data_IF_906338578766
#
_entry.id   IF_906338578766
#
_cell.length_a   1.000
_cell.length_b   1.000
_cell.length_c   1.000
_cell.angle_alpha   90.00
_cell.angle_beta   90.00
_cell.angle_gamma   90.00
#
_symmetry.space_group_name_H-M   'P 1'
#
loop_
_entity.id
_entity.type
_entity.pdbx_description
1 polymer ?
#
# COMPACT_ATOMS: atom_id res chain seq x y z
N UNK A 1 -37.55 -23.58 -22.28
CA UNK A 1 -36.96 -22.46 -22.20
C UNK A 1 -37.28 -21.19 -21.76
N UNK A 2 -36.98 -21.43 -20.15
CA UNK A 2 -36.99 -20.45 -19.01
C UNK A 2 -36.12 -19.15 -19.05
N UNK A 3 -36.11 -18.25 -19.76
CA UNK A 3 -35.58 -17.16 -19.90
C UNK A 3 -35.79 -16.34 -18.58
N UNK A 4 -37.09 -16.25 -18.34
CA UNK A 4 -37.54 -15.56 -17.07
C UNK A 4 -37.04 -16.00 -16.18
N UNK A 5 -36.47 -16.56 -15.68
CA UNK A 5 -36.09 -17.27 -14.68
C UNK A 5 -34.52 -16.41 -14.09
N UNK A 6 -33.91 -16.04 -15.32
CA UNK A 6 -32.64 -16.07 -15.25
C UNK A 6 -32.06 -14.08 -14.95
N UNK A 7 -33.88 -13.36 -15.18
CA UNK A 7 -33.55 -12.25 -14.87
C UNK A 7 -33.73 -11.41 -13.34
N UNK A 8 -32.83 -12.51 -12.14
CA UNK A 8 -32.44 -11.39 -11.29
C UNK A 8 -31.67 -10.84 -10.84
N UNK A 9 -31.17 -9.63 -11.55
CA UNK A 9 -29.97 -8.86 -11.34
C UNK A 9 -29.08 -8.84 -10.05
N UNK A 10 -29.65 -9.25 -9.32
CA UNK A 10 -28.92 -9.79 -7.74
C UNK A 10 -28.06 -10.93 -8.09
N UNK A 11 -28.47 -12.14 -9.14
CA UNK A 11 -27.89 -13.07 -8.50
C UNK A 11 -26.60 -13.21 -9.93
N UNK A 12 -26.87 -12.10 -10.79
CA UNK A 12 -25.41 -11.65 -12.01
C UNK A 12 -24.76 -10.99 -11.18
N UNK A 13 -24.69 -10.01 -10.57
CA UNK A 13 -23.75 -8.81 -9.63
C UNK A 13 -23.26 -9.60 -8.95
N UNK A 14 -23.59 -10.66 -8.31
CA UNK A 14 -22.93 -11.82 -7.12
C UNK A 14 -21.77 -12.72 -7.46
N UNK A 15 -22.26 -13.36 -9.03
CA UNK A 15 -21.32 -14.20 -10.04
C UNK A 15 -20.15 -13.17 -10.68
N UNK A 16 -20.59 -12.02 -10.95
CA UNK A 16 -19.41 -11.12 -12.01
C UNK A 16 -18.69 -10.60 -10.54
N UNK A 17 -19.09 -10.58 -9.18
CA UNK A 17 -18.11 -10.22 -8.04
C UNK A 17 -17.46 -11.68 -7.84
N UNK A 18 -17.63 -12.89 -7.68
CA UNK A 18 -16.96 -13.76 -7.20
C UNK A 18 -15.87 -13.93 -8.40
N UNK A 19 -16.13 -13.79 -10.27
CA UNK A 19 -15.43 -14.17 -11.05
C UNK A 19 -14.48 -12.44 -10.94
N UNK A 20 -14.16 -11.47 -10.38
CA UNK A 20 -13.72 -10.60 -9.87
C UNK A 20 -12.37 -10.68 -9.19
N UNK A 21 -13.29 -11.58 -7.98
CA UNK A 21 -12.05 -11.29 -6.71
C UNK A 21 -11.37 -12.47 -6.95
N UNK A 22 -11.67 -13.45 -8.05
CA UNK A 22 -10.63 -14.63 -8.43
C UNK A 22 -9.52 -14.52 -9.68
N UNK A 23 -10.09 -13.84 -10.59
CA UNK A 23 -9.14 -12.50 -11.29
C UNK A 23 -7.95 -11.91 -10.44
N UNK A 24 -8.44 -10.95 -9.14
CA UNK A 24 -7.66 -10.14 -9.06
C UNK A 24 -6.60 -10.99 -8.35
N UNK A 25 -7.36 -12.05 -7.20
CA UNK A 25 -6.09 -13.23 -7.16
C UNK A 25 -4.90 -13.69 -7.77
N UNK A 26 -5.45 -14.39 -9.15
CA UNK A 26 -4.74 -14.51 -9.94
C UNK A 26 -3.36 -13.40 -10.75
N UNK A 27 -4.13 -11.95 -10.63
CA UNK A 27 -3.33 -10.81 -10.97
C UNK A 27 -2.07 -10.37 -9.98
N UNK A 28 -2.17 -10.50 -8.49
CA UNK A 28 -1.40 -10.24 -7.34
C UNK A 28 -0.90 -11.17 -7.31
N UNK A 29 -1.24 -12.75 -7.87
CA UNK A 29 -0.20 -13.70 -7.42
C UNK A 29 1.21 -13.93 -9.06
N UNK A 30 0.77 -13.28 -9.84
CA UNK A 30 1.53 -13.28 -10.93
C UNK A 30 2.65 -12.23 -10.21
N UNK A 31 1.92 -10.97 -10.05
CA UNK A 31 2.52 -9.61 -9.88
C UNK A 31 3.52 -10.13 -8.91
N UNK A 32 3.38 -10.67 -7.71
CA UNK A 32 4.09 -11.15 -6.50
C UNK A 32 5.34 -12.10 -7.50
N UNK A 33 4.92 -12.65 -8.48
CA UNK A 33 5.95 -13.51 -8.65
C UNK A 33 7.24 -12.72 -9.67
N UNK A 34 6.52 -11.84 -10.11
CA UNK A 34 7.11 -11.26 -11.27
C UNK A 34 7.96 -10.14 -10.30
N UNK A 35 7.60 -9.41 -9.57
CA UNK A 35 8.47 -8.80 -8.31
C UNK A 35 9.66 -9.36 -8.02
N UNK A 36 9.36 -10.41 -7.36
CA UNK A 36 10.46 -11.50 -6.58
C UNK A 36 11.13 -11.71 -7.77
N UNK A 37 11.14 -12.05 -8.82
CA UNK A 37 11.97 -11.76 -9.77
C UNK A 37 12.87 -11.23 -10.03
N UNK A 38 12.64 -9.75 -10.44
CA UNK A 38 12.61 -8.57 -10.74
C UNK A 38 13.60 -8.08 -9.28
N UNK A 39 13.17 -8.41 -7.87
CA UNK A 39 14.31 -8.18 -7.15
C UNK A 39 15.32 -8.69 -6.82
N UNK A 40 15.36 -9.93 -7.72
CA UNK A 40 16.27 -11.11 -7.27
C UNK A 40 17.53 -10.48 -8.76
N UNK A 41 17.51 -10.27 -9.59
CA UNK A 41 17.73 -10.04 -10.43
C UNK A 41 18.52 -8.49 -10.26
N UNK A 42 17.91 -7.36 -9.61
CA UNK A 42 18.37 -5.57 -9.02
C UNK A 42 19.58 -6.27 -8.21
N UNK A 43 19.59 -7.46 -7.49
CA UNK A 43 20.08 -7.60 -6.52
C UNK A 43 21.57 -8.33 -7.02
N UNK A 44 21.38 -9.37 -7.59
CA UNK A 44 22.16 -9.70 -8.82
C UNK A 44 23.00 -8.68 -9.60
N UNK A 45 22.98 -7.76 -10.49
CA UNK A 45 23.17 -6.64 -11.14
C UNK A 45 24.04 -6.09 -10.18
N UNK A 46 23.75 -5.54 -8.93
CA UNK A 46 24.44 -4.47 -7.59
C UNK A 46 25.64 -5.51 -7.75
N UNK A 47 25.21 -6.60 -7.39
CA UNK A 47 26.63 -7.76 -6.67
C UNK A 47 27.54 -7.75 -7.31
N UNK A 48 27.45 -7.96 -9.12
CA UNK A 48 27.87 -7.71 -10.36
C UNK A 48 29.11 -6.43 -10.27
N UNK A 49 28.35 -5.32 -10.37
CA UNK A 49 29.02 -3.98 -10.23
C UNK A 49 29.74 -4.02 -9.00
N UNK A 50 29.55 -4.40 -7.67
CA UNK A 50 29.95 -4.49 -6.38
C UNK A 50 31.66 -5.22 -6.90
N UNK A 51 31.52 -6.41 -7.10
CA UNK A 51 32.51 -7.56 -7.50
C UNK A 51 33.12 -7.17 -8.66
N UNK A 52 32.75 -7.16 -9.78
CA UNK A 52 33.65 -7.20 -10.84
C UNK A 52 33.98 -5.44 -11.68
N UNK A 53 33.07 -4.67 -11.07
CA UNK A 53 33.77 -3.72 -12.07
C UNK A 53 34.34 -2.08 -11.36
N UNK A 54 34.57 -2.64 -10.24
CA UNK A 54 35.32 -1.29 -9.65
C UNK A 54 34.72 -0.20 -9.68
N UNK A 55 33.45 0.21 -9.61
CA UNK A 55 32.18 1.28 -9.68
C UNK A 55 32.69 2.13 -8.94
N UNK A 56 32.13 3.63 -9.00
CA UNK A 56 32.18 4.52 -7.69
C UNK A 56 31.08 4.13 -6.56
N UNK A 57 30.87 3.96 -5.75
CA UNK A 57 29.96 4.23 -4.79
C UNK A 57 28.41 5.09 -4.91
N UNK A 58 28.88 6.35 -5.38
CA UNK A 58 27.83 7.03 -6.00
C UNK A 58 26.64 6.97 -7.14
N UNK A 59 27.19 5.70 -7.96
CA UNK A 59 26.56 5.49 -8.91
C UNK A 59 25.96 4.21 -8.54
N UNK A 60 26.07 3.70 -7.03
CA UNK A 60 25.40 2.30 -6.76
C UNK A 60 23.79 3.01 -5.99
N UNK A 61 24.04 4.33 -5.41
CA UNK A 61 23.04 4.77 -4.76
C UNK A 61 21.67 4.48 -5.21
N UNK A 62 21.18 4.91 -6.86
CA UNK A 62 20.41 4.74 -7.50
C UNK A 62 19.81 3.25 -7.85
N UNK A 63 20.94 2.27 -7.67
CA UNK A 63 20.74 0.76 -8.20
C UNK A 63 20.09 0.21 -6.98
N UNK A 64 20.70 0.70 -5.33
CA UNK A 64 19.72 0.61 -4.64
C UNK A 64 18.37 0.96 -4.40
N UNK A 65 18.27 2.26 -4.14
CA UNK A 65 16.85 3.13 -4.19
C UNK A 65 15.91 2.13 -4.89
N UNK A 66 16.21 1.59 -6.06
CA UNK A 66 14.91 0.74 -7.24
C UNK A 66 15.07 -0.68 -6.38
N UNK A 67 15.96 -1.24 -5.32
CA UNK A 67 15.75 -2.72 -5.02
C UNK A 67 14.69 -1.88 -3.88
N UNK A 68 15.51 -1.33 -3.21
CA UNK A 68 14.25 -0.43 -1.54
C UNK A 68 13.16 -0.42 -2.62
N UNK A 69 12.71 -0.10 -3.46
CA UNK A 69 11.12 0.06 -4.41
C UNK A 69 10.71 -1.21 -4.52
N UNK A 70 11.25 -2.29 -5.12
CA UNK A 70 11.21 -3.94 -5.55
C UNK A 70 11.04 -4.11 -4.28
N UNK A 71 11.53 -3.98 -2.86
CA UNK A 71 11.48 -4.53 -1.70
C UNK A 71 9.92 -4.54 -1.23
N UNK A 72 9.89 -3.00 -1.62
CA UNK A 72 8.58 -1.74 -0.49
C UNK A 72 7.20 -2.48 -1.13
N UNK A 73 7.73 -2.83 -2.76
CA UNK A 73 6.49 -2.90 -3.52
C UNK A 73 5.77 -4.88 -3.24
N UNK A 74 6.88 -5.50 -2.84
CA UNK A 74 6.74 -7.08 -2.68
C UNK A 74 6.52 -7.78 -1.37
N UNK A 75 6.90 -6.53 -0.33
CA UNK A 75 6.12 -6.63 0.82
C UNK A 75 4.69 -6.23 0.85
N UNK A 76 3.91 -5.05 -0.07
CA UNK A 76 2.66 -5.08 0.12
C UNK A 76 2.34 -5.52 -0.34
N UNK A 77 2.32 -6.65 -1.26
CA UNK A 77 1.73 -7.96 -2.63
C UNK A 77 1.64 -8.90 -1.51
N UNK A 78 2.50 -9.22 -0.51
CA UNK A 78 2.75 -10.41 0.41
C UNK A 78 1.51 -9.84 1.58
N UNK A 79 1.25 -8.84 2.00
CA UNK A 79 0.55 -8.21 2.77
C UNK A 79 -1.06 -8.17 2.65
N UNK A 80 -1.17 -7.63 0.89
CA UNK A 80 -2.28 -8.06 0.12
C UNK A 80 -3.06 -9.48 0.15
N UNK A 81 -1.70 -10.27 -0.22
CA UNK A 81 -2.07 -11.87 -0.08
C UNK A 81 -2.42 -12.82 1.17
N UNK A 82 -2.02 -11.72 2.40
CA UNK A 82 -2.15 -12.57 3.22
C UNK A 82 -3.59 -11.70 4.24
N UNK A 83 -3.80 -10.80 3.70
CA UNK A 83 -4.65 -9.74 4.61
C UNK A 83 -6.28 -10.14 3.76
N UNK A 84 -6.19 -10.29 2.70
CA UNK A 84 -6.98 -10.25 1.31
C UNK A 84 -7.41 -8.56 1.43
N UNK A 85 -6.89 -7.73 2.37
CA UNK A 85 -7.16 -6.26 2.66
C UNK A 85 -6.22 -5.72 2.19
N UNK A 86 -6.80 -4.28 2.25
CA UNK A 86 -5.58 -2.98 1.85
C UNK A 86 -5.98 -2.57 3.18
N UNK A 87 -4.76 -2.64 4.22
CA UNK A 87 -4.70 -1.72 4.94
C UNK A 87 -4.37 -0.41 4.73
N UNK A 88 -5.39 0.61 5.14
CA UNK A 88 -5.51 1.61 3.97
C UNK A 88 -4.22 2.68 5.19
N UNK A 89 -3.64 2.78 6.23
CA UNK A 89 -2.79 2.89 6.77
C UNK A 89 -1.53 3.10 6.21
N UNK A 90 -1.43 1.32 6.03
CA UNK A 90 -0.11 0.91 5.56
C UNK A 90 0.39 1.36 4.17
N UNK A 91 -0.90 1.63 3.22
CA UNK A 91 -0.78 1.91 2.17
C UNK A 91 -0.67 3.38 1.47
N UNK A 92 -0.82 4.33 2.93
CA UNK A 92 -0.36 5.73 2.99
C UNK A 92 0.80 5.93 2.94
N UNK A 93 1.45 4.85 3.78
CA UNK A 93 2.71 5.19 4.23
C UNK A 93 3.90 4.97 3.27
N UNK A 94 3.42 3.52 2.55
CA UNK A 94 4.29 2.93 1.52
C UNK A 94 4.27 3.89 0.40
N UNK A 95 3.06 4.73 0.34
CA UNK A 95 2.99 5.71 -1.43
C UNK A 95 3.75 6.81 -0.61
N UNK A 96 4.04 7.07 0.75
CA UNK A 96 4.61 8.37 0.92
C UNK A 96 5.70 7.90 0.75
N UNK A 97 6.33 6.80 1.72
CA UNK A 97 7.90 6.53 1.59
C UNK A 97 8.50 6.41 0.08
N UNK A 98 7.32 5.66 -1.02
CA UNK A 98 7.95 5.88 -2.13
C UNK A 98 7.98 7.05 -2.95
N UNK A 99 7.40 8.01 -3.06
CA UNK A 99 7.29 9.44 -3.28
C UNK A 99 8.37 9.71 -2.87
N UNK A 100 8.88 10.00 -1.65
CA UNK A 100 9.72 10.61 -1.02
C UNK A 100 11.06 10.23 -1.80
N UNK A 101 11.32 8.58 -2.00
CA UNK A 101 12.29 7.90 -2.43
C UNK A 101 12.34 8.57 -3.93
N UNK A 102 11.67 8.43 -4.76
CA UNK A 102 11.52 8.68 -6.20
C UNK A 102 11.88 10.09 -6.12
N UNK A 103 11.43 11.11 -5.66
CA UNK A 103 12.15 12.39 -5.23
C UNK A 103 13.46 12.39 -4.85
N UNK A 104 13.93 12.09 -4.06
CA UNK A 104 15.31 12.26 -4.25
C UNK A 104 15.95 11.34 -5.38
N UNK A 105 15.58 10.10 -5.95
CA UNK A 105 16.36 9.66 -7.34
C UNK A 105 16.19 10.70 -8.33
N UNK A 106 15.35 11.33 -8.49
CA UNK A 106 14.69 12.27 -9.65
C UNK A 106 15.09 14.27 -9.53
N UNK A 107 15.58 14.04 -7.92
CA UNK A 107 15.63 15.32 -7.77
C UNK A 107 16.75 16.15 -8.67
N UNK A 108 17.73 15.92 -9.13
CA UNK A 108 18.75 16.22 -10.14
C UNK A 108 17.60 17.34 -11.57
N UNK A 109 16.83 16.52 -11.79
CA UNK A 109 15.92 16.75 -12.63
C UNK A 109 14.56 17.39 -12.88
N UNK A 110 14.18 17.95 -11.54
CA UNK A 110 12.79 18.20 -11.26
C UNK A 110 13.24 19.80 -11.43
N UNK A 111 11.72 20.12 -12.05
CA UNK A 111 11.84 21.81 -12.30
C UNK A 111 10.72 22.12 -10.78
N UNK A 112 10.93 23.44 -10.78
CA UNK A 112 10.02 24.11 -9.48
C UNK A 112 8.58 23.67 -9.62
N UNK A 113 7.97 23.44 -10.97
CA UNK A 113 6.53 23.25 -11.00
C UNK A 113 6.45 22.02 -10.36
N UNK A 114 7.03 21.12 -10.46
CA UNK A 114 7.09 19.46 -10.11
C UNK A 114 7.30 19.54 -8.35
N UNK A 115 8.32 20.37 -7.82
CA UNK A 115 8.00 20.78 -6.50
C UNK A 115 6.89 20.99 -6.01
N UNK A 116 6.34 21.99 -6.31
CA UNK A 116 5.36 22.73 -6.06
C UNK A 116 4.07 21.41 -6.24
N UNK A 117 3.99 20.89 -7.29
CA UNK A 117 2.91 19.75 -7.16
C UNK A 117 3.25 18.49 -6.05
N UNK A 118 4.70 18.16 -5.70
CA UNK A 118 4.97 16.85 -5.09
C UNK A 118 4.53 17.34 -3.78
N UNK A 119 4.62 18.68 -3.22
CA UNK A 119 4.81 19.24 -2.13
C UNK A 119 3.13 19.35 -1.52
N UNK A 120 2.41 19.86 -2.12
CA UNK A 120 0.93 19.70 -2.15
C UNK A 120 0.00 17.80 -2.34
N UNK A 121 1.13 17.14 -3.10
CA UNK A 121 0.59 15.88 -3.00
C UNK A 121 1.23 15.46 -1.88
N UNK A 122 2.51 15.76 -1.57
CA UNK A 122 2.98 15.47 0.05
C UNK A 122 1.96 15.75 1.33
N UNK A 123 1.30 16.80 1.13
CA UNK A 123 0.59 17.51 2.36
C UNK A 123 -0.92 16.42 2.07
N UNK A 124 -1.28 16.43 1.08
CA UNK A 124 -2.53 15.97 0.76
C UNK A 124 -2.54 14.38 1.68
N UNK A 125 -1.25 13.73 0.91
CA UNK A 125 -1.40 12.02 1.70
C UNK A 125 -1.26 12.07 3.40
N UNK A 126 0.12 13.13 3.71
CA UNK A 126 0.16 13.04 4.84
C UNK A 126 -0.89 13.53 6.02
N UNK A 127 -1.74 14.27 5.43
CA UNK A 127 -3.48 14.62 5.97
C UNK A 127 -4.08 13.43 6.08
N UNK A 128 -3.88 12.54 4.82
CA UNK A 128 -4.69 11.36 5.04
C UNK A 128 -4.71 10.61 5.91
N UNK A 129 -3.16 10.26 6.01
CA UNK A 129 -2.56 10.02 7.08
C UNK A 129 -2.84 10.29 8.48
N UNK A 130 -2.81 11.42 8.53
CA UNK A 130 -2.65 12.41 9.97
C UNK A 130 -4.09 12.09 10.84
N UNK A 131 -5.20 12.48 9.86
CA UNK A 131 -6.58 13.00 10.13
C UNK A 131 -7.53 12.03 10.51
N UNK A 132 -7.35 10.55 10.05
CA UNK A 132 -8.11 9.42 10.61
C UNK A 132 -7.01 9.35 12.27
N UNK A 133 -5.69 9.00 12.22
CA UNK A 133 -5.02 8.77 13.16
C UNK A 133 -5.43 9.81 14.99
N UNK A 134 -5.79 11.05 14.69
CA UNK A 134 -6.05 12.12 15.31
C UNK A 134 -7.62 12.33 15.89
N UNK A 135 -8.21 12.45 14.62
CA UNK A 135 -9.33 13.23 15.06
C UNK A 135 -10.21 12.22 15.09
N UNK A 136 -10.02 10.60 14.54
CA UNK A 136 -11.52 9.64 15.20
C UNK A 136 -11.10 9.15 16.22
N UNK A 137 -9.56 8.71 16.96
CA UNK A 137 -9.28 8.76 18.59
C UNK A 137 -9.87 9.99 19.47
N UNK A 138 -9.86 10.75 18.79
CA UNK A 138 -10.69 11.64 19.90
C UNK A 138 -11.96 11.58 19.69
N UNK A 139 -12.59 11.30 18.84
CA UNK A 139 -13.98 11.30 18.85
C UNK A 139 -14.61 9.93 19.62
N UNK A 140 -13.81 8.97 19.72
CA UNK A 140 -13.90 7.72 20.14
C UNK A 140 -13.91 7.92 21.64
N UNK A 141 -13.03 8.75 22.32
CA UNK A 141 -12.97 9.02 23.47
C UNK A 141 -13.76 9.70 23.89
N UNK A 142 -14.55 10.30 23.36
CA UNK A 142 -15.04 11.25 23.90
C UNK A 142 -16.94 10.88 23.74
N UNK A 143 -17.24 9.97 22.91
CA UNK A 143 -18.10 8.76 22.69
C UNK A 143 -18.30 7.74 23.31
N UNK A 144 -17.42 7.31 24.45
CA UNK A 144 -16.85 6.07 25.00
C UNK A 144 -18.10 6.33 26.02
N UNK A 145 -19.05 4.82 25.74
CA UNK A 145 -20.32 4.13 26.62
C UNK A 145 -20.33 4.68 27.89
N UNK A 146 -21.01 5.44 28.57
CA UNK A 146 -21.23 5.74 29.76
C UNK A 146 -21.52 4.32 30.45
N UNK A 147 -20.23 4.12 31.59
CA UNK A 147 -19.97 3.09 32.41
C UNK A 147 -21.48 2.74 32.94
N UNK A 148 -22.20 0.88 32.92
CA UNK A 148 -23.10 1.10 33.77
C UNK A 148 -22.60 0.93 35.14
N UNK A 149 -23.31 1.68 36.03
CA UNK A 149 -22.96 1.60 37.18
C UNK A 149 -23.41 -0.02 37.42
N UNK A 150 -21.90 -0.48 37.74
CA UNK A 150 -22.32 -1.67 39.15
C UNK A 150 -23.86 -1.64 40.17
N UNK A 151 -24.23 -3.16 39.59
CA UNK A 151 -24.71 -3.43 40.96
C UNK A 151 -25.64 -2.86 41.82
N UNK A 152 -27.28 -2.60 41.98
CA UNK A 152 -27.78 -4.11 42.88
C UNK A 152 -26.76 -4.02 44.28
N UNK A 153 -26.19 -3.60 44.97
CA UNK A 153 -26.14 -3.31 46.10
C UNK A 153 -26.86 -2.36 46.78
N UNK A 154 -28.29 -2.49 46.52
CA UNK A 154 -29.11 -1.95 47.50
C UNK A 154 -29.71 -3.00 47.83
N UNK A 155 -28.78 -4.10 48.33
CA UNK A 155 -29.64 -4.98 49.75
C UNK A 155 -29.55 -4.77 50.49
N UNK A 156 -31.00 -5.64 51.29
CA UNK A 156 -30.83 -5.69 52.71
C UNK A 156 -31.75 -4.49 53.50
#
# INVERSE_FOLDING_TARGET
MDIKKFLKPQAIHAKIGDLLETLEEIIVFILTILLLILSLRALYDIAVDLFVTDISFISLIPKFIYVFILIELFRLMIVYLLERRLDTSLIIKTTLIAILRETIIKAPHLTLHDYIGLSLLLIVLGSMYYVPKYVFKSLYERLGPHKERKSSEDEA
#
